data_IF_700189398201
#
_entry.id   IF_700189398201
#
_cell.length_a   1.000
_cell.length_b   1.000
_cell.length_c   1.000
_cell.angle_alpha   90.00
_cell.angle_beta   90.00
_cell.angle_gamma   90.00
#
_symmetry.space_group_name_H-M   'P 1'
#
loop_
_entity.id
_entity.type
_entity.pdbx_description
1 polymer ?
#
# COMPACT_ATOMS: atom_id res chain seq x y z
N UNK A 1 -3.50 -12.05 5.21
CA UNK A 1 -3.83 -11.06 5.49
C UNK A 1 -5.61 -10.23 5.59
N UNK A 2 -6.34 -10.25 6.21
CA UNK A 2 -7.60 -10.03 6.61
C UNK A 2 -8.17 -8.34 6.14
N UNK A 3 -9.03 -8.33 5.58
CA UNK A 3 -10.14 -7.25 5.30
C UNK A 3 -9.75 -5.99 6.30
N UNK A 4 -9.36 -4.60 5.86
CA UNK A 4 -9.39 -3.20 6.40
C UNK A 4 -8.23 -2.32 6.48
N UNK A 5 -7.04 -3.61 5.63
CA UNK A 5 -5.70 -2.40 6.11
C UNK A 5 -5.59 -1.01 4.68
N UNK A 6 -6.82 -1.10 4.30
CA UNK A 6 -6.59 -0.28 3.03
C UNK A 6 -7.21 1.35 3.74
N UNK A 7 -8.24 1.17 4.21
CA UNK A 7 -9.24 2.07 5.16
C UNK A 7 -8.06 2.84 6.10
N UNK A 8 -6.94 1.96 6.74
CA UNK A 8 -6.24 2.99 7.90
C UNK A 8 -4.99 3.25 7.16
N UNK A 9 -4.12 2.63 6.06
CA UNK A 9 -3.20 3.04 5.03
C UNK A 9 -3.56 4.74 4.42
N UNK A 10 -4.81 4.97 4.02
CA UNK A 10 -5.45 6.16 3.47
C UNK A 10 -5.84 6.73 4.35
N UNK A 11 -6.06 6.81 5.92
CA UNK A 11 -6.83 7.53 6.67
C UNK A 11 -5.88 8.80 7.28
N UNK A 12 -4.86 8.71 7.45
CA UNK A 12 -3.81 9.65 7.28
C UNK A 12 -3.48 10.94 5.67
N UNK A 13 -2.96 9.84 4.63
CA UNK A 13 -3.11 10.55 3.33
C UNK A 13 -4.32 11.56 3.02
N UNK A 14 -5.36 11.22 3.37
CA UNK A 14 -6.80 11.94 2.99
C UNK A 14 -6.76 12.93 4.08
N UNK A 15 -6.84 12.73 5.46
CA UNK A 15 -6.22 13.89 6.54
C UNK A 15 -5.59 14.86 5.95
N UNK A 16 -4.35 14.62 5.39
CA UNK A 16 -3.31 15.79 5.49
C UNK A 16 -3.32 16.21 3.95
N UNK A 17 -4.06 16.28 3.01
CA UNK A 17 -4.33 15.90 1.84
C UNK A 17 -3.31 15.65 0.75
N UNK A 18 -2.78 14.46 0.90
CA UNK A 18 -1.39 14.30 0.08
C UNK A 18 -2.14 13.57 -1.42
N UNK A 19 -0.97 14.45 -2.57
CA UNK A 19 -0.89 13.61 -3.37
C UNK A 19 -1.31 12.84 -3.81
N UNK A 20 0.32 11.72 -3.31
CA UNK A 20 0.51 10.77 -3.34
C UNK A 20 0.87 10.15 -1.85
N UNK A 21 1.49 8.46 -1.92
CA UNK A 21 2.14 7.56 -1.42
C UNK A 21 3.25 6.94 -1.42
N UNK A 22 3.80 6.81 -0.58
CA UNK A 22 5.08 5.34 -1.02
C UNK A 22 4.68 4.76 -0.17
N UNK A 23 4.72 3.28 0.00
CA UNK A 23 4.54 2.21 0.74
C UNK A 23 5.61 1.17 0.89
N UNK A 24 5.92 0.61 2.29
CA UNK A 24 7.17 0.24 2.55
C UNK A 24 6.84 -1.45 3.17
N UNK A 25 6.98 -2.19 2.91
CA UNK A 25 7.01 -3.60 3.94
C UNK A 25 8.84 -4.27 3.27
N UNK A 26 9.22 -4.88 4.90
CA UNK A 26 10.37 -5.42 5.06
C UNK A 26 10.66 -6.58 5.21
N UNK A 27 11.03 -7.58 4.48
CA UNK A 27 11.26 -8.90 4.60
C UNK A 27 12.88 -9.12 5.85
N UNK A 28 12.82 -9.24 7.35
CA UNK A 28 13.31 -9.36 8.03
C UNK A 28 14.10 -10.96 7.56
N UNK A 29 14.02 -11.56 6.50
CA UNK A 29 14.37 -12.94 6.24
C UNK A 29 15.42 -12.56 4.67
N UNK A 30 15.66 -11.07 4.24
CA UNK A 30 16.10 -10.52 3.58
C UNK A 30 15.51 -10.98 2.02
N UNK A 31 15.20 -11.83 1.57
CA UNK A 31 14.30 -12.42 0.66
C UNK A 31 13.54 -11.34 0.13
N UNK A 32 14.03 -10.78 -0.98
CA UNK A 32 13.01 -9.53 -1.97
C UNK A 32 11.96 -10.42 -2.77
N UNK A 33 11.92 -11.40 -2.86
CA UNK A 33 10.52 -12.07 -3.68
C UNK A 33 9.21 -12.00 -3.16
N UNK A 34 8.58 -11.22 -3.67
CA UNK A 34 7.07 -10.93 -3.12
C UNK A 34 5.78 -12.27 -2.39
N UNK A 35 5.41 -12.02 -1.82
CA UNK A 35 4.40 -13.52 -1.24
C UNK A 35 3.50 -13.25 -2.49
N UNK A 36 2.58 -13.89 -2.38
CA UNK A 36 1.28 -13.27 -2.82
C UNK A 36 0.21 -12.50 -2.42
N UNK A 37 0.50 -12.41 -0.74
CA UNK A 37 0.36 -11.48 0.04
C UNK A 37 0.24 -10.58 -0.23
N UNK A 38 1.94 -10.45 -0.69
CA UNK A 38 2.21 -8.75 -0.82
C UNK A 38 1.55 -8.49 -2.28
N UNK A 39 2.04 -9.44 -3.14
CA UNK A 39 1.17 -8.87 -4.18
C UNK A 39 -0.19 -8.62 -4.64
N UNK A 40 -1.15 -9.33 -3.67
CA UNK A 40 -2.48 -8.97 -3.28
C UNK A 40 -2.41 -7.70 -2.67
N UNK A 41 -1.83 -7.04 -1.61
CA UNK A 41 -2.34 -6.11 -0.76
C UNK A 41 -1.34 -5.11 -1.77
N UNK A 42 -0.40 -5.18 -2.65
CA UNK A 42 -0.17 -4.27 -3.59
C UNK A 42 -0.77 -4.08 -4.78
N UNK A 43 -2.00 -4.81 -5.09
CA UNK A 43 -3.33 -4.64 -6.12
C UNK A 43 -4.25 -3.86 -5.52
N UNK A 44 -4.66 -3.90 -4.17
CA UNK A 44 -5.42 -3.61 -3.42
C UNK A 44 -5.10 -2.17 -3.09
N UNK A 45 -3.88 -1.71 -2.50
CA UNK A 45 -3.78 -0.42 -2.31
C UNK A 45 -3.69 0.29 -3.78
N UNK A 46 -2.98 0.09 -4.97
CA UNK A 46 -3.28 0.35 -5.92
C UNK A 46 -4.79 0.83 -6.24
N UNK A 47 -5.29 0.27 -6.31
CA UNK A 47 -6.71 0.40 -6.79
C UNK A 47 -6.97 1.44 -5.58
N UNK A 48 -7.05 1.19 -4.32
CA UNK A 48 -7.83 2.54 -3.20
C UNK A 48 -7.46 3.35 -3.82
N UNK A 49 -5.91 3.58 -3.65
CA UNK A 49 -5.04 4.87 -4.13
C UNK A 49 -6.14 5.89 -5.53
N UNK A 50 -6.06 4.90 -6.46
CA UNK A 50 -6.89 5.15 -7.47
C UNK A 50 -8.08 5.88 -7.63
N UNK A 51 -9.14 5.06 -6.72
CA UNK A 51 -10.55 5.61 -6.34
C UNK A 51 -10.28 6.63 -5.56
N UNK A 52 -9.21 6.81 -4.51
CA UNK A 52 -9.06 8.35 -3.81
C UNK A 52 -8.49 9.30 -4.59
N UNK A 53 -8.01 9.42 -5.45
CA UNK A 53 -7.12 9.98 -6.37
C UNK A 53 -6.32 10.41 -5.99
N UNK A 54 -5.37 9.47 -4.94
CA UNK A 54 -4.02 9.89 -4.10
C UNK A 54 -3.14 8.68 -4.86
N UNK A 55 -2.04 8.79 -5.46
CA UNK A 55 -1.12 8.05 -6.36
C UNK A 55 -0.32 6.89 -5.45
N UNK A 56 -0.22 6.33 -5.54
CA UNK A 56 0.61 4.97 -5.06
C UNK A 56 2.20 4.71 -5.58
N UNK A 57 2.49 5.58 -5.31
CA UNK A 57 4.13 5.93 -6.23
C UNK A 57 5.05 4.69 -6.17
N UNK A 58 5.58 3.90 -5.45
CA UNK A 58 6.17 2.96 -5.05
C UNK A 58 6.00 1.63 -3.57
N UNK A 59 6.12 0.39 -4.41
CA UNK A 59 6.24 -0.56 -3.10
C UNK A 59 7.22 -0.97 -2.91
N UNK A 60 7.62 -1.14 -1.75
CA UNK A 60 9.16 -1.33 -1.81
C UNK A 60 9.42 -2.84 -0.83
N UNK A 61 9.41 -3.56 -1.06
CA UNK A 61 9.99 -5.05 -0.34
C UNK A 61 11.44 -4.78 0.64
#
# INVERSE_FOLDING_TARGET
MSIGVEREVFSNPLRERATAVIVAHNHPSGILIPSNDDINVTQRLLKAGELLGIRVLDLIS
#
